data_IF_135938896362
#
_entry.id   IF_135938896362
#
_cell.length_a   1.000
_cell.length_b   1.000
_cell.length_c   1.000
_cell.angle_alpha   90.00
_cell.angle_beta   90.00
_cell.angle_gamma   90.00
#
_symmetry.space_group_name_H-M   'P 1'
#
loop_
_entity.id
_entity.type
_entity.pdbx_description
1 polymer ?
#
# COMPACT_ATOMS: atom_id res chain seq x y z
N UNK A 1 -23.94 -29.22 27.09
CA UNK A 1 -23.06 -30.34 26.48
C UNK A 1 -23.25 -29.99 24.60
N UNK A 2 -24.07 -29.34 24.25
CA UNK A 2 -24.24 -29.38 22.70
C UNK A 2 -23.67 -28.14 21.75
N UNK A 3 -23.23 -26.84 22.47
CA UNK A 3 -22.58 -26.07 22.19
C UNK A 3 -21.00 -26.09 21.37
N UNK A 4 -20.01 -26.78 22.03
CA UNK A 4 -18.84 -26.93 21.85
C UNK A 4 -18.72 -27.91 20.39
N UNK A 5 -19.97 -29.79 20.36
CA UNK A 5 -19.91 -29.95 18.95
C UNK A 5 -20.18 -29.44 17.56
N UNK A 6 -20.91 -27.95 18.05
CA UNK A 6 -21.60 -26.96 16.76
C UNK A 6 -20.07 -26.44 16.30
N UNK A 7 -19.77 -26.10 17.40
CA UNK A 7 -18.74 -25.11 17.25
C UNK A 7 -17.43 -25.76 16.65
N UNK A 8 -17.04 -27.15 17.20
CA UNK A 8 -16.00 -28.28 16.24
C UNK A 8 -16.47 -28.25 15.06
N UNK A 9 -17.56 -28.51 14.43
CA UNK A 9 -18.59 -28.81 13.31
C UNK A 9 -18.12 -27.24 11.99
N UNK A 10 -18.35 -26.51 12.66
CA UNK A 10 -18.33 -24.94 12.29
C UNK A 10 -16.49 -24.66 11.92
N UNK A 11 -15.29 -24.78 12.67
CA UNK A 11 -14.14 -24.77 12.63
C UNK A 11 -13.81 -25.89 11.60
N UNK A 12 -13.81 -26.82 11.44
CA UNK A 12 -14.14 -28.27 10.60
C UNK A 12 -14.42 -27.90 8.99
N UNK A 13 -15.87 -27.71 8.84
CA UNK A 13 -16.32 -26.74 8.01
C UNK A 13 -15.45 -25.80 7.05
N UNK A 14 -14.86 -24.99 8.32
CA UNK A 14 -14.39 -23.48 7.63
C UNK A 14 -13.22 -23.79 7.03
N UNK A 15 -12.34 -24.53 7.56
CA UNK A 15 -11.13 -25.53 7.27
C UNK A 15 -11.46 -26.27 6.11
N UNK A 16 -12.47 -26.57 5.23
CA UNK A 16 -12.77 -27.55 4.09
C UNK A 16 -13.30 -27.09 3.07
N UNK A 17 -13.34 -25.51 3.14
CA UNK A 17 -13.77 -24.60 1.62
C UNK A 17 -12.54 -24.28 1.26
N UNK A 18 -12.32 -24.17 0.12
CA UNK A 18 -11.88 -23.92 -1.02
C UNK A 18 -11.41 -22.62 -1.21
N UNK A 19 -12.38 -21.95 -0.92
CA UNK A 19 -12.60 -20.27 -0.98
C UNK A 19 -11.37 -20.18 0.57
N UNK A 20 -11.91 -20.49 2.26
CA UNK A 20 -11.59 -19.67 2.70
C UNK A 20 -10.13 -20.24 2.97
N UNK A 21 -9.42 -21.65 2.03
CA UNK A 21 -7.90 -21.53 1.95
C UNK A 21 -7.28 -21.31 1.26
N UNK A 22 -8.01 -20.02 0.06
CA UNK A 22 -7.36 -19.30 -0.56
C UNK A 22 -7.36 -17.96 0.12
N UNK A 23 -8.04 -17.73 0.84
CA UNK A 23 -7.78 -16.35 2.17
C UNK A 23 -6.81 -16.63 3.17
N UNK A 24 -6.61 -17.92 3.85
CA UNK A 24 -5.71 -17.54 4.66
C UNK A 24 -4.67 -17.91 4.25
N UNK A 25 -4.51 -18.25 2.94
CA UNK A 25 -3.12 -17.78 1.64
C UNK A 25 -2.45 -16.78 1.66
N UNK A 26 -3.39 -15.62 1.50
CA UNK A 26 -3.68 -14.33 1.13
C UNK A 26 -3.43 -13.71 2.28
N UNK A 27 -4.10 -13.89 3.52
CA UNK A 27 -3.96 -13.02 5.01
C UNK A 27 -2.52 -13.65 5.64
N UNK A 28 -2.04 -14.54 5.55
CA UNK A 28 -0.54 -14.99 5.39
C UNK A 28 0.67 -14.31 5.20
N UNK A 29 0.27 -14.21 3.47
CA UNK A 29 1.09 -13.47 2.75
C UNK A 29 1.60 -12.01 2.69
N UNK A 30 -0.11 -11.63 3.07
CA UNK A 30 -0.44 -9.88 3.06
C UNK A 30 0.11 -9.50 4.59
N UNK A 31 0.10 -10.28 5.68
CA UNK A 31 0.57 -10.05 7.36
C UNK A 31 1.87 -9.92 7.61
N UNK A 32 2.85 -10.43 6.03
CA UNK A 32 4.09 -10.99 6.36
C UNK A 32 4.97 -10.13 5.97
N UNK A 33 5.98 -9.40 6.79
CA UNK A 33 6.66 -7.95 6.57
C UNK A 33 7.67 -7.99 5.25
N UNK A 34 8.11 -9.37 5.07
CA UNK A 34 9.06 -9.76 4.28
C UNK A 34 7.99 -10.63 2.77
N UNK A 35 9.01 -10.87 1.61
CA UNK A 35 8.30 -11.75 0.62
C UNK A 35 8.34 -13.26 1.29
N UNK A 36 7.22 -14.44 0.92
CA UNK A 36 7.17 -15.14 1.90
C UNK A 36 7.58 -16.82 0.79
N UNK A 37 7.95 -17.89 0.98
CA UNK A 37 8.60 -18.87 0.07
C UNK A 37 7.41 -20.24 0.28
N UNK A 38 7.10 -20.63 -0.87
CA UNK A 38 5.82 -21.58 -0.99
C UNK A 38 5.79 -22.55 0.80
N UNK A 39 7.37 -22.70 0.97
CA UNK A 39 7.49 -24.13 2.46
C UNK A 39 6.69 -22.79 3.64
N UNK A 40 7.16 -21.50 3.68
CA UNK A 40 6.83 -20.99 5.39
C UNK A 40 5.18 -20.93 4.94
N UNK A 41 4.49 -20.66 3.75
CA UNK A 41 3.19 -20.54 3.62
C UNK A 41 2.37 -21.85 3.74
N UNK A 42 2.94 -22.83 3.21
CA UNK A 42 2.51 -24.77 4.01
C UNK A 42 2.75 -24.74 4.90
N UNK A 43 3.70 -24.14 6.00
CA UNK A 43 3.92 -24.12 7.28
C UNK A 43 3.11 -23.64 8.47
N UNK A 44 2.85 -22.35 7.84
CA UNK A 44 1.71 -21.24 8.18
C UNK A 44 0.17 -21.51 8.28
N UNK A 45 -0.29 -22.32 7.28
CA UNK A 45 -1.58 -22.49 6.65
C UNK A 45 -2.01 -23.96 7.19
N UNK A 46 -0.92 -24.81 7.36
CA UNK A 46 -1.23 -26.46 7.55
C UNK A 46 -1.65 -27.34 6.46
N UNK A 47 -1.25 -26.74 4.94
CA UNK A 47 -2.31 -27.65 4.07
C UNK A 47 -0.67 -28.02 3.02
N UNK A 48 -1.60 -29.47 2.62
CA UNK A 48 -0.12 -29.97 1.42
C UNK A 48 -0.22 -29.41 0.73
N UNK A 49 1.28 -29.48 0.08
CA UNK A 49 2.41 -29.26 -1.03
C UNK A 49 1.12 -29.02 -2.64
N UNK A 50 0.53 -29.75 -2.30
CA UNK A 50 -0.02 -30.01 -3.96
C UNK A 50 -1.48 -28.76 -3.90
N UNK A 51 -2.28 -28.57 -2.68
CA UNK A 51 -2.73 -27.79 -2.21
C UNK A 51 -2.42 -26.68 -2.41
N UNK A 52 -1.40 -26.03 -1.86
CA UNK A 52 -0.77 -24.48 -1.75
C UNK A 52 -0.23 -24.28 -3.30
N UNK A 53 0.34 -24.70 -3.80
CA UNK A 53 0.85 -24.61 -5.02
C UNK A 53 -0.45 -24.28 -6.17
N UNK A 54 -1.28 -25.43 -5.84
CA UNK A 54 -2.40 -24.73 -7.11
C UNK A 54 -3.22 -23.48 -6.44
N UNK A 55 -3.27 -23.30 -5.29
CA UNK A 55 -4.22 -21.90 -4.76
C UNK A 55 -3.16 -21.03 -5.09
N UNK A 56 -1.94 -21.15 -4.86
CA UNK A 56 -0.78 -19.75 -5.64
C UNK A 56 -0.91 -19.79 -6.96
N UNK A 57 -0.98 -20.62 -7.69
CA UNK A 57 -0.97 -20.33 -9.12
C UNK A 57 -2.07 -19.61 -9.57
N UNK A 58 -3.63 -19.85 -9.06
CA UNK A 58 -4.48 -19.45 -8.92
C UNK A 58 -4.87 -18.09 -8.91
N UNK A 59 -3.83 -17.94 -7.55
CA UNK A 59 -3.61 -16.10 -7.14
C UNK A 59 -2.98 -15.57 -7.65
N UNK A 60 -2.12 -15.98 -8.14
CA UNK A 60 -1.09 -15.34 -9.23
C UNK A 60 -1.71 -15.13 -11.05
N UNK A 61 -2.51 -15.98 -11.35
CA UNK A 61 -3.17 -15.92 -12.77
C UNK A 61 -4.11 -14.60 -12.49
N UNK A 62 -4.70 -14.40 -10.92
CA UNK A 62 -5.94 -13.57 -10.71
C UNK A 62 -5.03 -12.08 -10.07
N UNK A 63 -3.65 -12.00 -9.97
CA UNK A 63 -3.11 -10.76 -10.06
C UNK A 63 -3.37 -10.81 -8.47
N UNK A 64 -3.83 -11.09 -7.64
CA UNK A 64 -3.93 -11.74 -5.80
C UNK A 64 -2.85 -11.35 -5.42
N UNK A 65 -2.30 -11.97 -5.79
CA UNK A 65 -0.48 -12.41 -5.44
C UNK A 65 0.54 -12.17 -6.65
N UNK A 66 1.60 -11.65 -5.98
CA UNK A 66 2.87 -11.37 -6.77
C UNK A 66 4.17 -12.21 -6.72
N UNK A 67 4.48 -13.13 -7.64
CA UNK A 67 5.71 -14.10 -7.35
C UNK A 67 7.06 -13.73 -8.13
N UNK A 68 7.64 -13.26 -7.10
CA UNK A 68 9.25 -12.73 -7.48
C UNK A 68 10.34 -13.65 -8.13
N UNK A 69 10.59 -13.32 -9.35
CA UNK A 69 11.11 -14.30 -10.59
C UNK A 69 12.34 -15.08 -10.10
N UNK A 70 13.07 -14.23 -9.14
CA UNK A 70 14.54 -14.65 -8.99
C UNK A 70 14.70 -15.60 -7.63
N UNK A 71 13.47 -15.06 -6.60
CA UNK A 71 13.65 -15.82 -5.03
C UNK A 71 12.47 -17.08 -5.33
N UNK A 72 11.45 -16.92 -6.29
CA UNK A 72 10.40 -18.07 -6.20
C UNK A 72 9.61 -17.30 -4.82
N UNK A 73 9.53 -16.35 -4.50
CA UNK A 73 8.56 -15.82 -2.83
C UNK A 73 7.33 -15.13 -3.78
N UNK A 74 6.61 -14.96 -2.81
CA UNK A 74 5.35 -14.23 -2.83
C UNK A 74 4.94 -13.53 -1.91
N UNK A 75 4.59 -12.49 -2.63
CA UNK A 75 4.26 -10.62 -2.42
C UNK A 75 2.81 -10.83 -2.86
N UNK A 76 1.98 -9.63 -1.71
CA UNK A 76 0.66 -8.90 -2.36
C UNK A 76 0.93 -8.29 -3.70
N UNK A 77 -0.44 -9.14 -4.52
CA UNK A 77 -0.06 -7.81 -5.95
C UNK A 77 -0.80 -7.19 -5.89
N UNK A 78 -1.38 -6.88 -6.94
CA UNK A 78 -1.93 -5.37 -7.62
C UNK A 78 -3.19 -5.31 -7.07
N UNK A 79 -4.14 -6.24 -7.18
CA UNK A 79 -5.55 -6.73 -7.17
C UNK A 79 -5.74 -6.63 -6.11
N UNK A 80 -5.29 -7.32 -4.91
CA UNK A 80 -5.50 -7.47 -3.93
C UNK A 80 -5.35 -6.36 -2.77
N UNK A 81 -3.96 -5.47 -3.14
CA UNK A 81 -3.67 -4.26 -2.41
C UNK A 81 -4.97 -3.11 -2.92
N UNK A 82 -5.46 -3.42 -4.11
CA UNK A 82 -6.31 -2.50 -4.96
C UNK A 82 -7.81 -2.39 -3.95
N UNK A 83 -7.98 -3.95 -3.53
CA UNK A 83 -8.94 -4.20 -2.78
C UNK A 83 -9.02 -4.10 -1.58
N UNK A 84 -7.83 -4.24 -0.25
CA UNK A 84 -7.82 -3.46 0.24
C UNK A 84 -7.81 -2.01 0.68
N UNK A 85 -7.51 -0.71 -0.19
CA UNK A 85 -7.31 0.47 -0.63
C UNK A 85 -8.95 0.75 -0.63
N UNK A 86 -9.41 -0.34 -1.13
CA UNK A 86 -11.08 0.10 -1.44
C UNK A 86 -12.08 -0.18 -0.53
N UNK A 87 -11.72 -1.57 0.52
CA UNK A 87 -12.15 -1.04 1.88
C UNK A 87 -11.84 -0.19 2.56
N UNK A 88 -10.88 0.47 2.67
CA UNK A 88 -10.49 1.49 3.62
C UNK A 88 -11.07 2.90 3.30
N UNK A 89 -10.97 3.13 1.99
CA UNK A 89 -11.96 4.13 1.17
C UNK A 89 -13.39 4.09 2.21
N UNK A 90 -13.83 2.93 1.87
CA UNK A 90 -15.62 2.70 2.28
C UNK A 90 -15.49 2.74 3.72
N UNK A 91 -14.34 2.37 4.83
CA UNK A 91 -14.34 2.10 6.20
C UNK A 91 -15.51 3.16 6.74
N UNK A 92 -16.71 2.61 8.03
CA UNK A 92 -16.81 3.16 9.00
C UNK A 92 -16.10 4.24 9.84
N UNK A 93 -14.77 4.54 9.51
CA UNK A 93 -14.08 5.25 10.30
C UNK A 93 -13.78 6.52 9.64
N UNK A 94 -14.26 6.26 8.31
CA UNK A 94 -14.03 7.30 7.50
C UNK A 94 -14.03 8.72 8.33
N UNK A 95 -15.41 8.73 8.83
CA UNK A 95 -15.90 9.85 9.44
C UNK A 95 -14.71 10.47 10.44
N UNK A 96 -14.49 9.55 11.30
CA UNK A 96 -13.92 9.88 12.02
C UNK A 96 -12.02 10.80 11.77
N UNK A 97 -11.55 9.86 10.96
CA UNK A 97 -10.31 10.33 9.86
C UNK A 97 -10.47 11.55 9.61
N UNK A 98 -11.76 12.14 9.01
CA UNK A 98 -11.98 13.15 8.38
C UNK A 98 -11.85 14.39 9.27
N UNK A 99 -12.52 14.04 10.66
CA UNK A 99 -12.78 14.98 11.35
C UNK A 99 -11.21 15.80 12.04
N UNK A 100 -10.30 14.64 12.15
CA UNK A 100 -8.70 15.20 12.57
C UNK A 100 -8.24 15.64 11.17
N UNK A 101 -8.78 15.30 9.95
CA UNK A 101 -8.24 16.52 8.81
C UNK A 101 -8.34 17.67 9.04
N UNK A 102 -10.23 17.90 9.65
CA UNK A 102 -10.57 19.06 9.59
C UNK A 102 -9.68 20.18 10.19
N UNK A 103 -9.91 19.29 11.36
CA UNK A 103 -9.11 20.33 12.60
C UNK A 103 -7.90 20.60 12.06
N UNK A 104 -6.93 19.59 11.60
CA UNK A 104 -5.71 20.33 11.12
C UNK A 104 -5.62 21.16 9.97
N UNK A 105 -6.67 21.11 8.80
CA UNK A 105 -6.76 22.16 8.10
C UNK A 105 -7.15 23.22 8.66
N UNK A 106 -8.05 23.53 9.64
CA UNK A 106 -8.14 24.17 10.78
C UNK A 106 -7.06 25.16 11.03
N UNK A 107 -6.19 24.02 11.34
CA UNK A 107 -4.42 24.90 12.09
C UNK A 107 -3.77 25.25 11.18
N UNK A 108 -3.89 24.70 10.18
CA UNK A 108 -2.67 24.79 9.65
C UNK A 108 -2.70 25.58 7.94
N UNK A 109 -4.36 25.91 7.67
CA UNK A 109 -4.77 27.00 6.97
C UNK A 109 -4.64 26.45 5.42
N UNK A 110 -3.93 25.16 5.39
CA UNK A 110 -3.67 24.77 4.11
C UNK A 110 -4.41 23.24 3.84
N UNK A 111 -4.96 22.45 2.48
CA UNK A 111 -5.22 21.31 2.49
C UNK A 111 -4.48 19.91 2.57
N UNK A 112 -5.30 19.40 3.42
CA UNK A 112 -4.73 18.10 4.17
C UNK A 112 -4.59 16.94 3.79
N UNK A 113 -4.02 15.91 3.37
CA UNK A 113 -4.01 14.38 2.66
C UNK A 113 -3.91 13.33 3.58
N UNK A 114 -4.61 12.45 4.03
CA UNK A 114 -4.26 11.17 4.03
C UNK A 114 -4.46 9.85 3.09
N UNK A 115 -2.85 9.27 2.75
CA UNK A 115 -2.37 8.90 1.86
C UNK A 115 -1.74 7.24 2.39
N UNK A 116 -2.17 6.22 1.40
CA UNK A 116 -1.24 4.86 1.51
C UNK A 116 -0.53 5.15 0.19
N UNK A 117 0.16 3.86 0.26
CA UNK A 117 0.79 3.39 -0.75
C UNK A 117 -0.21 2.21 -1.18
N UNK A 118 -0.29 2.53 -2.65
CA UNK A 118 -0.67 1.49 -3.68
C UNK A 118 -0.28 0.88 -4.87
N UNK A 119 0.34 0.03 -5.14
CA UNK A 119 1.49 -0.42 -6.29
C UNK A 119 2.48 0.82 -6.31
N UNK A 120 2.33 0.93 -7.81
CA UNK A 120 3.79 2.36 -8.07
C UNK A 120 3.15 3.24 -7.88
N UNK A 121 1.58 4.00 -7.16
CA UNK A 121 1.18 5.20 -6.63
C UNK A 121 0.86 5.05 -5.08
N UNK A 122 0.77 6.41 -4.57
CA UNK A 122 0.37 6.94 -3.73
C UNK A 122 -1.04 7.14 -3.77
N UNK A 123 -2.62 6.64 -2.89
CA UNK A 123 -3.46 6.84 -3.43
C UNK A 123 -4.37 7.52 -1.62
N UNK A 124 -5.11 8.53 -2.18
CA UNK A 124 -5.66 9.63 -1.11
C UNK A 124 -6.67 8.81 -0.49
N UNK A 125 -6.82 8.15 0.60
CA UNK A 125 -7.81 7.84 1.47
C UNK A 125 -8.86 8.76 2.01
N UNK A 126 -8.01 9.95 2.57
CA UNK A 126 -9.09 11.09 2.78
C UNK A 126 -8.77 12.65 2.21
N UNK A 127 -9.44 13.13 2.07
CA UNK A 127 -9.03 14.62 1.71
C UNK A 127 -9.81 15.81 2.26
N UNK A 128 -9.17 16.40 3.15
CA UNK A 128 -9.90 18.17 3.71
C UNK A 128 -9.21 19.54 2.78
N UNK A 129 -10.03 20.46 2.20
CA UNK A 129 -9.28 21.41 1.75
C UNK A 129 -9.79 22.52 2.28
N UNK A 130 -8.14 23.83 2.06
CA UNK A 130 -8.61 24.61 2.68
C UNK A 130 -9.58 25.53 2.00
N UNK A 131 -10.26 26.74 2.30
CA UNK A 131 -10.32 27.57 1.67
C UNK A 131 -10.38 28.63 0.25
N UNK A 132 -8.88 27.74 0.13
CA UNK A 132 -7.98 28.72 -0.86
C UNK A 132 -9.18 28.55 -1.99
N UNK A 133 -8.77 29.99 -3.13
CA UNK A 133 -9.57 29.84 -4.31
C UNK A 133 -9.30 28.52 -5.48
N UNK A 134 -7.51 28.35 -5.21
CA UNK A 134 -7.09 27.70 -6.17
C UNK A 134 -7.42 25.83 -5.56
N UNK A 135 -7.76 25.18 -6.46
CA UNK A 135 -8.22 23.76 -6.20
C UNK A 135 -7.11 23.02 -7.42
N UNK A 136 -7.17 22.02 -6.66
CA UNK A 136 -6.42 20.44 -7.39
C UNK A 136 -7.57 19.88 -7.37
N UNK A 137 -7.63 18.98 -8.62
CA UNK A 137 -9.10 17.95 -8.78
C UNK A 137 -8.22 16.78 -8.46
N UNK A 138 -8.10 16.78 -7.35
CA UNK A 138 -7.78 15.66 -6.89
C UNK A 138 -8.61 15.50 -5.61
N UNK A 139 -9.44 14.10 -5.49
CA UNK A 139 -10.01 13.96 -4.03
C UNK A 139 -9.80 12.35 -3.74
N UNK A 140 -10.64 11.94 -2.72
CA UNK A 140 -10.56 10.75 -1.95
C UNK A 140 -10.54 9.04 -3.34
N UNK A 141 -9.57 8.51 -3.52
CA UNK A 141 -9.14 7.44 -4.21
C UNK A 141 -8.71 7.80 -5.97
N UNK A 142 -7.87 8.78 -5.57
CA UNK A 142 -7.05 9.85 -6.16
C UNK A 142 -5.38 8.92 -6.17
N UNK A 143 -4.96 8.66 -7.47
CA UNK A 143 -3.69 8.48 -7.39
C UNK A 143 -2.79 9.20 -8.28
N UNK A 144 -1.48 9.16 -7.37
CA UNK A 144 -0.26 10.13 -7.58
C UNK A 144 0.86 8.91 -7.71
N UNK A 145 2.01 9.36 -8.27
CA UNK A 145 3.35 8.85 -8.49
C UNK A 145 4.25 8.59 -7.42
N UNK A 146 4.41 7.33 -6.73
CA UNK A 146 5.26 7.45 -5.73
C UNK A 146 6.30 8.32 -5.42
N UNK A 147 6.81 8.04 -6.79
CA UNK A 147 8.74 9.17 -6.92
C UNK A 147 8.44 10.50 -6.80
N UNK A 148 6.96 11.23 -7.10
CA UNK A 148 7.08 12.33 -7.34
C UNK A 148 6.32 13.17 -6.54
N UNK A 149 5.85 12.41 -5.64
CA UNK A 149 4.83 13.30 -4.44
C UNK A 149 5.79 13.15 -3.28
N UNK A 150 5.19 14.08 -2.13
CA UNK A 150 5.88 14.19 -1.21
C UNK A 150 5.39 12.53 0.03
N UNK A 151 4.26 12.26 -0.01
CA UNK A 151 4.09 10.85 0.59
C UNK A 151 4.17 9.61 0.00
N UNK A 152 4.72 9.64 -1.34
CA UNK A 152 4.88 8.33 -2.15
C UNK A 152 7.04 8.42 -2.06
N UNK A 153 7.68 9.38 -2.44
CA UNK A 153 8.77 9.68 -1.40
C UNK A 153 9.22 9.33 -0.14
N UNK A 154 8.32 9.80 0.73
CA UNK A 154 8.20 9.59 2.52
C UNK A 154 8.39 7.76 2.33
N UNK A 155 7.06 7.39 1.76
CA UNK A 155 6.80 5.67 1.75
C UNK A 155 8.28 5.20 1.16
N UNK A 156 8.65 5.15 -0.20
CA UNK A 156 9.79 4.71 -0.59
C UNK A 156 11.40 4.60 0.50
N UNK A 157 10.85 5.78 1.06
CA UNK A 157 12.33 6.56 1.69
C UNK A 157 12.40 5.37 3.31
N UNK A 158 11.05 5.03 3.54
CA UNK A 158 10.96 4.53 4.79
C UNK A 158 10.95 2.95 4.29
N UNK A 159 10.61 2.40 3.29
CA UNK A 159 10.11 0.85 2.37
C UNK A 159 11.87 -0.04 2.51
N UNK A 160 11.84 -1.36 2.74
CA UNK A 160 13.28 -1.59 2.36
C UNK A 160 13.28 -1.92 1.18
N UNK A 161 14.96 -1.67 0.83
CA UNK A 161 15.90 -1.74 -0.31
C UNK A 161 14.85 -2.06 -1.01
N UNK A 162 15.06 -3.43 -0.94
CA UNK A 162 14.24 -4.44 -2.16
C UNK A 162 12.89 -4.29 -2.73
N UNK A 163 12.00 -3.77 -1.21
CA UNK A 163 10.78 -3.32 -2.22
C UNK A 163 10.90 -2.24 -3.41
N UNK A 164 12.10 -1.00 -2.71
CA UNK A 164 11.67 -0.03 -3.17
C UNK A 164 12.39 -0.22 -4.63
N UNK A 165 13.67 -0.51 -4.30
CA UNK A 165 14.21 -0.98 -5.85
C UNK A 165 13.57 -1.84 -6.80
N UNK A 166 12.45 -2.85 -6.50
CA UNK A 166 11.53 -3.26 -7.29
C UNK A 166 10.00 -2.53 -7.91
N UNK A 167 9.53 -1.73 -6.87
CA UNK A 167 9.00 -0.25 -7.19
C UNK A 167 9.36 0.52 -8.17
N UNK A 168 10.58 0.93 -7.94
CA UNK A 168 11.41 1.64 -9.08
C UNK A 168 11.92 1.22 -10.22
N UNK A 169 12.23 0.59 -10.40
CA UNK A 169 13.12 -0.30 -11.68
C UNK A 169 11.96 -0.82 -12.92
N UNK A 170 10.63 -1.09 -12.02
CA UNK A 170 9.29 -1.69 -12.87
C UNK A 170 8.36 -0.60 -13.43
N UNK A 171 8.53 1.16 -13.33
CA UNK A 171 7.96 2.10 -13.73
C UNK A 171 9.12 2.72 -14.50
N UNK A 172 8.77 3.80 -15.22
CA UNK A 172 9.07 4.22 -15.91
C UNK A 172 9.31 5.58 -15.00
N UNK A 173 10.22 6.37 -14.55
CA UNK A 173 10.18 7.80 -13.96
C UNK A 173 10.16 8.91 -15.17
N UNK A 174 9.08 9.02 -15.28
CA UNK A 174 8.39 10.01 -16.07
C UNK A 174 9.15 11.60 -15.85
N UNK A 175 9.48 12.17 -16.33
CA UNK A 175 9.19 14.22 -15.85
C UNK A 175 7.90 14.63 -16.22
N UNK A 176 7.45 15.07 -15.03
CA UNK A 176 6.10 15.49 -15.48
C UNK A 176 6.17 16.99 -14.91
N UNK A 177 7.40 17.56 -14.22
CA UNK A 177 7.98 18.77 -14.78
C UNK A 177 9.35 18.90 -14.90
N UNK A 178 10.00 19.87 -14.77
CA UNK A 178 11.49 20.49 -15.07
C UNK A 178 12.17 19.96 -13.69
N UNK A 179 11.69 20.04 -12.30
CA UNK A 179 11.68 19.41 -10.89
C UNK A 179 11.85 17.75 -10.98
N UNK A 180 10.85 17.03 -11.72
CA UNK A 180 10.93 15.78 -11.26
C UNK A 180 12.30 15.28 -11.13
N UNK A 181 12.10 14.21 -9.93
CA UNK A 181 13.32 13.54 -10.28
C UNK A 181 13.19 12.04 -10.54
N UNK A 182 14.00 12.05 -11.79
CA UNK A 182 14.10 11.02 -12.80
C UNK A 182 15.21 10.05 -12.95
N UNK A 183 16.06 10.17 -11.89
CA UNK A 183 16.83 8.93 -11.81
C UNK A 183 17.31 8.27 -10.62
N UNK A 184 17.32 7.07 -10.62
CA UNK A 184 17.61 6.34 -9.32
C UNK A 184 18.53 6.91 -8.08
N UNK A 185 19.40 7.69 -9.03
CA UNK A 185 20.85 8.12 -7.93
C UNK A 185 19.86 9.81 -7.18
N UNK A 186 19.50 10.16 -7.58
CA UNK A 186 18.80 11.54 -7.26
C UNK A 186 17.41 11.26 -6.11
N UNK A 187 16.96 9.98 -6.60
CA UNK A 187 16.16 9.53 -5.77
C UNK A 187 16.20 8.77 -4.60
N UNK A 188 17.37 8.53 -4.40
CA UNK A 188 18.47 7.39 -3.11
C UNK A 188 18.95 8.97 -2.38
N UNK A 189 19.78 9.79 -2.75
CA UNK A 189 20.02 10.88 -1.92
C UNK A 189 18.43 11.66 -1.18
N UNK A 190 18.04 11.69 -1.91
CA UNK A 190 16.54 12.46 -1.28
C UNK A 190 16.16 11.70 -0.22
N UNK A 191 16.00 10.33 -0.49
CA UNK A 191 15.74 9.41 0.52
C UNK A 191 16.18 9.61 1.97
N UNK A 192 17.58 9.62 1.38
CA UNK A 192 18.50 9.92 2.45
C UNK A 192 18.46 10.79 3.09
N UNK A 193 17.91 12.10 2.82
CA UNK A 193 17.13 13.14 3.09
C UNK A 193 16.36 13.25 4.26
N UNK A 194 15.11 12.41 3.32
CA UNK A 194 14.10 12.40 3.95
C UNK A 194 14.03 11.55 5.71
N UNK A 195 15.12 10.41 5.42
CA UNK A 195 15.25 9.53 6.72
C UNK A 195 15.65 10.48 7.54
N UNK A 196 16.80 11.39 7.38
CA UNK A 196 17.30 12.28 8.27
C UNK A 196 16.31 13.00 9.10
N UNK A 197 15.58 13.89 8.12
CA UNK A 197 14.69 14.69 8.71
C UNK A 197 12.89 14.35 9.22
N UNK A 198 12.48 13.30 8.76
CA UNK A 198 11.43 12.89 9.00
C UNK A 198 10.61 13.21 8.46
N UNK A 199 10.67 13.90 7.24
CA UNK A 199 9.42 14.42 6.29
C UNK A 199 10.06 14.68 4.83
N UNK A 200 9.11 14.89 3.80
CA UNK A 200 9.56 14.61 2.55
C UNK A 200 8.72 15.62 1.87
N UNK A 201 9.43 16.57 0.91
CA UNK A 201 8.43 17.50 0.22
C UNK A 201 8.44 17.04 -1.33
N UNK A 202 7.63 17.28 -1.61
CA UNK A 202 7.33 17.95 -3.52
C UNK A 202 7.26 19.15 -3.79
N UNK A 203 8.70 19.20 -4.14
CA UNK A 203 8.73 20.58 -4.81
C UNK A 203 8.71 21.16 -5.82
N UNK A 204 7.08 21.21 -6.48
CA UNK A 204 6.73 21.29 -7.89
C UNK A 204 7.28 20.16 -8.50
N UNK A 205 7.68 19.00 -8.05
CA UNK A 205 7.83 17.34 -8.91
C UNK A 205 6.69 16.86 -9.72
N UNK A 206 5.35 16.92 -9.08
CA UNK A 206 4.69 16.24 -9.83
C UNK A 206 3.88 17.65 -10.51
N UNK A 207 3.38 18.37 -10.06
CA UNK A 207 2.92 19.62 -10.82
C UNK A 207 3.10 20.70 -10.45
N UNK A 208 3.06 21.22 -11.56
CA UNK A 208 3.81 23.05 -11.56
C UNK A 208 3.59 23.90 -10.79
N UNK A 209 4.15 24.46 -9.87
CA UNK A 209 3.29 25.20 -8.69
C UNK A 209 2.91 25.16 -7.78
N UNK A 210 2.91 23.72 -7.38
CA UNK A 210 2.68 23.05 -6.37
C UNK A 210 3.43 22.72 -5.56
N UNK A 211 3.83 22.76 -3.76
CA UNK A 211 4.69 21.90 -3.21
C UNK A 211 3.57 21.22 -2.67
N UNK A 212 4.12 19.73 -1.66
CA UNK A 212 3.35 19.45 -1.06
C UNK A 212 4.78 18.78 -0.28
N UNK A 213 3.68 18.83 1.65
CA UNK A 213 4.74 17.92 2.33
C UNK A 213 4.18 17.29 2.78
N UNK A 214 5.30 15.72 3.70
CA UNK A 214 4.21 15.01 3.91
C UNK A 214 5.17 14.31 5.50
N UNK A 215 4.39 14.19 6.04
CA UNK A 215 4.81 13.28 7.65
C UNK A 215 4.42 11.79 7.61
N UNK A 216 5.28 11.04 8.29
CA UNK A 216 4.97 9.63 8.47
C UNK A 216 3.29 9.88 9.98
N UNK A 217 2.44 9.07 9.66
CA UNK A 217 1.24 8.73 11.13
C UNK A 217 2.07 6.86 11.29
N UNK A 218 2.62 7.20 12.48
CA UNK A 218 2.74 5.82 13.35
C UNK A 218 1.17 5.36 14.34
N UNK A 219 2.05 3.80 14.13
CA UNK A 219 1.11 3.32 14.76
C UNK A 219 1.84 2.76 16.35
#
# INVERSE_FOLDING_TARGET
MSGEHDEEHKESREAGSAALRSLAVMEFVANSERSVSLTEIMQAVGLPKPTVFRILTTLEEAGMLLREPDAKRYVPGERLANLAANVLLHSPHRSARRAILEELVEKVGETCNLTIPNGHHVMYLDRVESSWPLRINLHAGSKVPLYASASGKLFLAHSPKRMRDRLLTNAPLIGHTKNTLTSLRQLELEFTKIRRSGYAVDNEEYLAGICCLAVPVMN
#
